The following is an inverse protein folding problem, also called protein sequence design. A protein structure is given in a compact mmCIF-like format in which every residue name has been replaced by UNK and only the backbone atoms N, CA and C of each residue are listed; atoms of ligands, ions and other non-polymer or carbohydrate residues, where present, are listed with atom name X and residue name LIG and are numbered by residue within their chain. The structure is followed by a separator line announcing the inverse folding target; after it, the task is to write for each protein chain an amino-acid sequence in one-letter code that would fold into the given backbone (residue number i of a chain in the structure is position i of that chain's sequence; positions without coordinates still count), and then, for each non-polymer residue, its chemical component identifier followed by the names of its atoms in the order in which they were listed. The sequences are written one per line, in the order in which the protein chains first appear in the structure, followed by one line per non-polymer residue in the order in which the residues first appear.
data_IF_736181552306
#
_entry.id   IF_736181552306
#
_cell.length_a   1.000
_cell.length_b   1.000
_cell.length_c   1.000
_cell.angle_alpha   90.00
_cell.angle_beta   90.00
_cell.angle_gamma   90.00
#
_symmetry.space_group_name_H-M   'P 1'
#
loop_
_entity.id
_entity.type
_entity.pdbx_description
1 polymer ?
#
# COMPACT_ATOMS: atom_id res chain seq x y z
N UNK A 1 12.48 -7.79 1.78
CA UNK A 1 13.56 -7.93 1.58
C UNK A 1 13.46 -9.15 2.66
N UNK A 2 13.72 -9.47 4.46
CA UNK A 2 13.95 -9.97 5.27
C UNK A 2 12.56 -11.36 4.92
N UNK A 3 11.68 -11.29 4.38
CA UNK A 3 11.14 -12.46 4.46
C UNK A 3 11.40 -13.69 3.21
N UNK A 4 11.86 -12.56 2.15
CA UNK A 4 12.38 -13.05 0.75
C UNK A 4 13.61 -14.01 0.87
N UNK A 5 14.60 -13.64 1.14
CA UNK A 5 15.58 -14.69 1.53
C UNK A 5 15.26 -16.04 2.26
N UNK A 6 14.59 -16.09 3.13
CA UNK A 6 14.71 -17.32 3.79
C UNK A 6 13.50 -18.46 2.97
N UNK A 7 12.67 -17.91 2.30
CA UNK A 7 11.65 -18.26 1.29
C UNK A 7 12.57 -18.67 -0.04
N UNK A 8 13.32 -18.40 -0.36
CA UNK A 8 14.31 -18.03 -1.49
C UNK A 8 15.58 -19.55 -0.95
N UNK A 9 15.65 -18.88 0.03
CA UNK A 9 16.87 -20.55 0.78
C UNK A 9 15.85 -21.70 1.15
N UNK A 10 14.77 -21.60 1.21
CA UNK A 10 13.98 -22.77 1.35
C UNK A 10 13.58 -23.39 0.13
N UNK A 11 13.82 -22.94 -1.10
CA UNK A 11 13.87 -23.20 -2.45
C UNK A 11 14.44 -23.76 -2.59
N UNK A 12 16.00 -23.52 -2.93
CA UNK A 12 17.19 -23.87 -2.88
C UNK A 12 17.41 -25.01 -2.29
N UNK A 13 17.21 -25.32 -0.79
CA UNK A 13 17.12 -26.59 0.05
C UNK A 13 16.24 -28.13 -0.48
N UNK A 14 15.11 -27.14 -1.14
CA UNK A 14 13.92 -28.48 -1.92
C UNK A 14 15.17 -28.67 -3.50
N UNK A 15 15.98 -28.42 -3.69
CA UNK A 15 16.67 -29.05 -4.62
C UNK A 15 17.36 -29.98 -4.68
N UNK A 16 18.31 -30.32 -3.26
CA UNK A 16 19.50 -31.14 -2.63
C UNK A 16 18.88 -32.33 -2.83
N UNK A 17 19.84 -33.17 -3.58
CA UNK A 17 19.07 -34.68 -3.52
C UNK A 17 19.18 -35.36 -2.20
N UNK A 18 18.99 -35.21 -0.89
CA UNK A 18 18.45 -35.31 -0.09
C UNK A 18 17.50 -36.66 0.04
N UNK A 19 17.16 -37.81 0.53
CA UNK A 19 15.92 -38.68 0.61
C UNK A 19 15.56 -37.40 1.46
N UNK A 20 13.93 -37.10 0.37
CA UNK A 20 13.18 -36.04 1.58
C UNK A 20 12.27 -36.95 2.64
N UNK A 21 12.32 -36.61 4.04
CA UNK A 21 12.25 -36.94 5.48
C UNK A 21 11.02 -36.16 5.69
N UNK A 22 9.75 -36.90 4.97
CA UNK A 22 8.57 -36.21 5.45
C UNK A 22 7.93 -35.83 6.91
N UNK A 23 8.61 -36.57 8.15
CA UNK A 23 8.81 -36.24 9.14
C UNK A 23 9.53 -35.05 9.61
N UNK A 24 10.72 -34.78 8.85
CA UNK A 24 11.61 -33.41 9.20
C UNK A 24 10.95 -32.88 8.74
N UNK A 25 9.89 -32.71 7.37
CA UNK A 25 9.24 -31.58 6.41
C UNK A 25 8.40 -31.30 7.42
N UNK A 26 7.54 -31.71 8.41
CA UNK A 26 6.01 -31.56 8.74
C UNK A 26 6.84 -30.87 10.20
N UNK A 27 7.60 -30.98 10.72
CA UNK A 27 8.39 -30.23 11.83
C UNK A 27 8.40 -29.33 11.47
N UNK A 28 8.89 -28.51 10.21
CA UNK A 28 9.91 -27.82 10.02
C UNK A 28 8.85 -26.68 9.59
N UNK A 29 7.89 -27.16 9.03
CA UNK A 29 6.35 -26.24 8.72
C UNK A 29 5.91 -26.11 9.94
N UNK A 30 5.27 -26.63 10.81
CA UNK A 30 4.71 -26.66 12.02
C UNK A 30 5.60 -25.53 12.93
N UNK A 31 7.08 -25.66 13.33
CA UNK A 31 7.74 -24.39 13.66
C UNK A 31 7.73 -22.86 12.79
N UNK A 32 8.26 -23.50 11.31
CA UNK A 32 7.88 -22.14 10.79
C UNK A 32 7.05 -21.24 10.43
N UNK A 33 5.54 -21.82 10.61
CA UNK A 33 4.31 -21.17 10.84
C UNK A 33 4.13 -20.53 11.99
N UNK A 34 4.56 -21.89 13.31
CA UNK A 34 4.73 -20.71 14.61
C UNK A 34 5.35 -19.45 15.03
N UNK A 35 6.56 -19.28 14.72
CA UNK A 35 7.36 -18.79 14.49
C UNK A 35 7.11 -17.63 13.98
N UNK A 36 6.73 -17.69 12.64
CA UNK A 36 5.64 -16.67 11.83
C UNK A 36 4.57 -16.10 12.25
N UNK A 37 4.25 -16.73 13.02
CA UNK A 37 2.56 -16.53 13.90
C UNK A 37 3.26 -15.57 14.69
N UNK A 38 4.19 -15.93 15.77
CA UNK A 38 4.76 -14.94 16.70
C UNK A 38 5.62 -13.66 16.32
N UNK A 39 6.35 -13.62 15.53
CA UNK A 39 6.66 -12.66 14.53
C UNK A 39 5.74 -11.72 14.04
N UNK A 40 4.82 -11.93 13.37
CA UNK A 40 3.71 -11.09 13.24
C UNK A 40 2.48 -10.59 14.42
N UNK A 41 2.63 -11.64 15.14
CA UNK A 41 2.41 -10.72 16.73
C UNK A 41 3.19 -9.88 17.48
N UNK A 42 4.24 -9.80 17.44
CA UNK A 42 5.12 -8.91 17.98
C UNK A 42 5.11 -7.34 17.06
N UNK A 43 5.36 -7.86 15.76
CA UNK A 43 5.30 -6.84 14.54
C UNK A 43 3.84 -5.94 14.71
N UNK A 44 2.67 -6.67 15.10
CA UNK A 44 1.45 -5.95 14.77
C UNK A 44 1.17 -4.66 15.25
N UNK A 45 1.62 -3.98 16.57
CA UNK A 45 1.88 -2.83 16.83
C UNK A 45 2.07 -1.93 16.03
N UNK A 46 4.09 -2.40 15.74
CA UNK A 46 4.60 -1.42 15.15
C UNK A 46 3.55 -1.06 13.42
N UNK A 47 3.40 -2.14 12.91
CA UNK A 47 2.94 -2.05 11.70
C UNK A 47 1.70 -1.76 12.01
N UNK A 48 0.55 -1.39 12.71
CA UNK A 48 -0.17 -0.51 13.01
C UNK A 48 0.26 0.76 12.98
N UNK A 49 0.77 1.22 14.16
CA UNK A 49 1.31 2.47 14.11
C UNK A 49 2.13 3.06 12.98
N UNK A 50 3.00 2.24 11.90
CA UNK A 50 3.05 2.55 10.64
C UNK A 50 2.30 3.23 9.60
N UNK A 51 0.95 2.51 9.76
CA UNK A 51 -0.12 2.68 9.16
C UNK A 51 -0.89 4.28 9.15
N UNK A 52 -0.96 4.01 10.46
CA UNK A 52 -1.87 5.43 11.18
C UNK A 52 -0.73 6.61 11.20
N UNK A 53 0.50 6.43 10.78
CA UNK A 53 1.52 7.68 10.90
C UNK A 53 2.10 7.80 9.31
N UNK A 54 1.79 7.25 8.03
CA UNK A 54 1.68 7.25 7.37
C UNK A 54 0.34 7.86 6.62
N UNK A 55 -0.77 7.24 7.01
CA UNK A 55 -1.87 8.07 6.58
C UNK A 55 -2.33 9.31 7.03
N UNK A 56 -2.03 9.95 8.17
CA UNK A 56 -1.78 10.78 8.89
C UNK A 56 -0.59 12.00 7.65
N UNK A 57 0.38 11.38 7.47
CA UNK A 57 1.39 12.35 6.93
C UNK A 57 0.82 12.77 5.11
N UNK A 58 0.22 11.34 4.80
CA UNK A 58 0.00 12.02 3.30
C UNK A 58 -1.38 12.12 3.16
N UNK A 59 -2.05 12.66 4.52
CA UNK A 59 -3.36 13.47 4.40
C UNK A 59 -3.12 14.72 4.74
N UNK A 60 -2.28 15.24 5.89
CA UNK A 60 -1.77 16.55 5.97
C UNK A 60 -1.15 17.19 4.61
N UNK A 61 -0.47 16.49 4.14
CA UNK A 61 0.42 16.71 2.81
C UNK A 61 -0.71 17.26 2.09
N UNK A 62 -1.34 16.48 1.64
CA UNK A 62 -2.90 15.93 0.54
C UNK A 62 -3.62 17.57 0.48
N UNK A 63 -4.43 17.61 2.01
CA UNK A 63 -5.42 18.43 2.89
C UNK A 63 -4.43 20.57 2.57
N UNK A 64 -3.07 20.21 2.92
CA UNK A 64 -2.37 21.61 2.66
C UNK A 64 -2.65 22.18 1.76
N UNK A 65 -1.46 23.30 1.12
CA UNK A 65 -1.61 24.35 0.21
C UNK A 65 -1.00 23.64 -0.77
N UNK A 66 -0.13 22.60 -0.51
CA UNK A 66 0.53 21.59 -1.33
C UNK A 66 0.12 20.93 -2.36
N UNK A 67 -1.34 20.52 -1.69
CA UNK A 67 -2.06 19.41 -2.18
C UNK A 67 -1.69 18.35 -3.37
N UNK A 68 -0.66 17.91 -2.57
CA UNK A 68 0.43 16.85 -3.04
C UNK A 68 1.27 16.39 -2.10
N UNK A 69 1.59 15.10 -1.66
CA UNK A 69 3.02 13.94 -1.32
C UNK A 69 4.44 14.52 -2.13
N UNK A 70 5.27 14.89 -1.22
CA UNK A 70 6.30 14.76 -1.75
C UNK A 70 6.46 14.27 -3.39
N UNK A 71 6.50 13.22 -3.48
CA UNK A 71 6.54 12.49 -5.28
C UNK A 71 5.71 13.32 -5.84
N UNK A 72 4.31 13.52 -5.50
CA UNK A 72 3.43 13.98 -6.28
C UNK A 72 3.95 15.57 -6.54
N UNK A 73 4.47 16.41 -6.00
CA UNK A 73 4.92 18.04 -6.27
C UNK A 73 6.23 17.61 -6.89
N UNK A 74 7.21 16.35 -7.18
CA UNK A 74 7.66 16.09 -8.00
C UNK A 74 7.50 16.07 -9.25
N UNK A 75 6.38 15.57 -9.64
CA UNK A 75 6.17 15.15 -10.66
C UNK A 75 5.13 16.13 -10.98
N UNK A 76 4.86 17.16 -10.40
CA UNK A 76 3.91 18.50 -10.67
C UNK A 76 2.50 18.32 -10.91
N UNK A 77 2.23 17.26 -9.77
CA UNK A 77 0.66 16.94 -9.63
C UNK A 77 0.26 16.86 -8.74
N UNK A 78 -1.20 17.53 -8.65
CA UNK A 78 -2.06 17.60 -7.71
C UNK A 78 -3.66 16.86 -7.20
N UNK A 79 -3.75 17.12 -5.80
CA UNK A 79 -5.50 16.66 -5.61
C UNK A 79 -5.79 17.29 -5.43
N UNK A 80 -6.89 17.32 -6.28
CA UNK A 80 -8.15 18.51 -6.04
C UNK A 80 -9.34 17.64 -6.16
N UNK A 81 -10.48 18.45 -5.57
CA UNK A 81 -11.62 17.58 -5.53
C UNK A 81 -12.68 17.78 -7.48
N UNK A 82 -14.22 17.76 -6.91
CA UNK A 82 -14.82 17.37 -8.24
C UNK A 82 -14.77 19.21 -8.92
N UNK A 83 -14.71 20.20 -7.96
CA UNK A 83 -15.03 21.53 -8.31
C UNK A 83 -13.39 22.21 -8.63
N UNK A 84 -12.24 21.35 -8.50
CA UNK A 84 -10.69 21.69 -9.01
C UNK A 84 -10.61 22.52 -7.33
N UNK A 85 -11.05 22.28 -6.11
CA UNK A 85 -10.48 23.08 -4.73
C UNK A 85 -9.78 22.12 -4.68
N UNK A 86 -8.85 22.40 -3.25
CA UNK A 86 -8.35 21.80 -2.14
C UNK A 86 -9.17 20.59 -1.52
N UNK A 87 -8.85 19.80 -1.64
CA UNK A 87 -9.67 18.55 -0.98
C UNK A 87 -9.45 18.94 0.68
N UNK A 88 -10.44 18.71 1.75
CA UNK A 88 -10.53 18.93 3.05
C UNK A 88 -9.65 18.02 3.60
N UNK A 89 -9.33 17.54 4.74
CA UNK A 89 -8.20 16.69 6.05
C UNK A 89 -9.47 15.84 5.48
N UNK A 90 -10.80 15.77 6.01
CA UNK A 90 -11.52 14.21 5.90
C UNK A 90 -11.27 13.70 4.67
N UNK A 91 -11.45 14.51 3.64
CA UNK A 91 -11.41 13.57 2.55
C UNK A 91 -10.48 13.06 1.85
N UNK A 92 -9.01 13.74 2.25
CA UNK A 92 -7.81 13.30 2.09
C UNK A 92 -7.29 12.13 3.19
N UNK A 93 -8.21 11.89 4.33
CA UNK A 93 -8.23 10.73 5.35
C UNK A 93 -8.80 10.06 5.02
N UNK A 94 -9.89 10.18 4.37
CA UNK A 94 -11.06 8.51 4.09
C UNK A 94 -10.00 7.98 2.11
N UNK A 95 -9.28 9.31 1.56
CA UNK A 95 -8.77 8.83 0.52
C UNK A 95 -8.17 7.82 1.13
N UNK A 96 -6.75 8.15 1.80
CA UNK A 96 -5.60 7.85 2.01
C UNK A 96 -5.72 6.00 2.92
N UNK A 97 -7.05 5.98 3.84
CA UNK A 97 -7.14 4.95 4.37
C UNK A 97 -8.02 4.04 3.00
N UNK A 98 -8.58 4.48 2.06
CA UNK A 98 -9.44 3.60 0.87
C UNK A 98 -8.00 2.95 0.19
N UNK A 99 -6.99 3.21 0.34
CA UNK A 99 -5.79 2.92 -0.09
C UNK A 99 -5.30 1.70 0.39
N UNK A 100 -5.44 0.83 1.51
CA UNK A 100 -5.35 0.03 1.99
C UNK A 100 -6.62 -1.01 1.62
N UNK A 101 -7.53 -0.45 1.56
CA UNK A 101 -8.97 -1.47 0.34
C UNK A 101 -8.62 -1.57 -0.20
N UNK A 102 -8.04 -0.72 -1.70
CA UNK A 102 -7.55 -1.31 -2.76
C UNK A 102 -5.99 -1.92 -2.96
N UNK A 103 -5.39 -1.88 -1.97
CA UNK A 103 -4.22 -2.94 -1.84
C UNK A 103 -4.63 -3.99 -0.99
N UNK A 104 -5.77 -4.40 -0.67
CA UNK A 104 -6.29 -5.62 0.44
C UNK A 104 -6.95 -6.63 -1.20
N UNK A 105 -7.61 -5.60 -2.42
CA UNK A 105 -8.42 -6.09 -3.29
C UNK A 105 -7.33 -6.46 -4.15
N UNK A 106 -6.25 -6.63 -4.45
CA UNK A 106 -5.38 -7.68 -5.18
C UNK A 106 -5.00 -6.44 -5.94
N UNK A 107 -4.86 -5.10 -5.41
CA UNK A 107 -4.49 -3.73 -6.49
C UNK A 107 -5.32 -3.24 -7.50
N UNK A 108 -6.73 -4.34 -7.54
CA UNK A 108 -7.61 -4.18 -8.73
C UNK A 108 -8.48 -2.47 -7.99
N UNK A 109 -8.15 -2.34 -7.32
CA UNK A 109 -8.43 -0.78 -6.88
C UNK A 109 -7.57 -0.02 -7.46
N UNK A 110 -6.47 0.13 -7.99
CA UNK A 110 -5.77 0.72 -8.57
C UNK A 110 -5.92 0.51 -10.72
N UNK A 111 -6.04 -0.21 -10.39
CA UNK A 111 -6.53 -1.04 -12.12
C UNK A 111 -7.43 0.09 -12.54
N UNK A 112 -8.56 0.43 -11.91
CA UNK A 112 -9.92 0.76 -12.31
C UNK A 112 -9.92 2.38 -13.16
N UNK A 113 -8.42 2.95 -12.99
CA UNK A 113 -7.56 3.93 -13.29
C UNK A 113 -7.38 3.80 -14.70
N UNK A 114 -7.37 2.80 -15.36
CA UNK A 114 -7.34 2.66 -16.75
C UNK A 114 -8.83 2.25 -17.18
N UNK A 115 -9.54 1.97 -17.02
CA UNK A 115 -10.90 1.65 -17.22
C UNK A 115 -11.80 2.87 -16.89
N UNK A 116 -11.69 3.78 -16.20
CA UNK A 116 -12.32 4.74 -15.45
C UNK A 116 -12.26 5.65 -16.77
N UNK A 117 -12.90 6.80 -17.21
CA UNK A 117 -13.31 7.81 -18.00
C UNK A 117 -12.64 8.68 -17.02
N UNK A 118 -12.12 9.16 -16.29
CA UNK A 118 -11.35 10.57 -15.74
C UNK A 118 -10.24 10.27 -15.26
N UNK A 119 -9.60 8.61 -15.48
CA UNK A 119 -8.84 7.50 -14.56
C UNK A 119 -8.40 7.98 -13.55
N UNK A 120 -9.24 7.84 -12.68
CA UNK A 120 -9.30 7.75 -11.42
C UNK A 120 -9.61 6.06 -10.53
N UNK A 121 -8.71 5.75 -9.61
CA UNK A 121 -8.34 5.03 -8.65
C UNK A 121 -9.51 4.65 -8.01
N UNK A 122 -10.06 3.65 -7.11
CA UNK A 122 -11.08 3.11 -6.87
C UNK A 122 -11.55 4.32 -5.26
N UNK A 123 -9.99 4.53 -4.47
CA UNK A 123 -9.76 5.20 -3.52
C UNK A 123 -10.04 6.77 -3.66
N UNK A 124 -9.73 7.40 -5.41
CA UNK A 124 -10.20 8.79 -5.70
C UNK A 124 -11.65 8.72 -5.61
N UNK A 125 -12.54 7.76 -6.16
CA UNK A 125 -13.90 7.72 -6.71
C UNK A 125 -14.60 7.58 -5.23
N UNK A 126 -14.13 6.99 -4.06
CA UNK A 126 -14.33 7.51 -2.40
C UNK A 126 -14.57 8.65 -2.33
N UNK A 127 -13.18 8.95 -2.10
CA UNK A 127 -13.05 10.20 -1.76
C UNK A 127 -13.96 11.35 -2.36
N UNK A 128 -14.24 11.15 -4.13
CA UNK A 128 -14.83 12.17 -4.55
C UNK A 128 -13.40 13.09 -5.21
N UNK A 129 -12.41 12.65 -5.51
CA UNK A 129 -11.11 13.22 -5.67
C UNK A 129 -10.45 13.02 -7.01
N UNK A 130 -9.82 14.31 -7.33
CA UNK A 130 -8.60 13.90 -9.17
C UNK A 130 -7.81 14.33 -8.62
N UNK A 131 -6.89 13.72 -9.62
CA UNK A 131 -5.36 14.02 -9.82
C UNK A 131 -5.27 14.53 -11.34
N UNK A 132 -4.64 15.89 -10.78
CA UNK A 132 -4.76 16.87 -12.22
C UNK A 132 -3.34 17.19 -12.08
N UNK A 133 -2.83 17.12 -13.15
CA UNK A 133 -1.90 18.20 -13.66
C UNK A 133 -1.78 19.69 -14.44
N UNK A 134 -1.74 20.90 -13.20
CA UNK A 134 -1.94 21.86 -13.92
C UNK A 134 -1.14 22.39 -15.09
N UNK A 135 -1.61 22.98 -15.83
CA UNK A 135 -1.37 23.65 -17.18
C UNK A 135 -0.60 25.30 -16.43
N UNK A 136 0.93 25.25 -16.87
CA UNK A 136 1.33 26.41 -16.53
C UNK A 136 0.65 27.07 -17.58
N UNK A 137 0.27 28.39 -17.36
CA UNK A 137 -0.81 29.15 -18.33
C UNK A 137 0.91 29.68 -18.68
N UNK A 138 1.45 30.10 -19.96
CA UNK A 138 2.49 30.71 -20.79
C UNK A 138 2.69 32.30 -19.92
#
# INVERSE_FOLDING_TARGET
IIVIIPFLLSLGFAFVDAPFDWEAYEHYDKVFFTDLGLWIDQARPLIFAGFLAQTLYFSLLESSHLQASLGKLALGIKVVDQQGARLDFIYCLVRNMSKFLSSLIFMLGYLMATVTKNKQTLHDLIAGSYVIRPVSEP
#
